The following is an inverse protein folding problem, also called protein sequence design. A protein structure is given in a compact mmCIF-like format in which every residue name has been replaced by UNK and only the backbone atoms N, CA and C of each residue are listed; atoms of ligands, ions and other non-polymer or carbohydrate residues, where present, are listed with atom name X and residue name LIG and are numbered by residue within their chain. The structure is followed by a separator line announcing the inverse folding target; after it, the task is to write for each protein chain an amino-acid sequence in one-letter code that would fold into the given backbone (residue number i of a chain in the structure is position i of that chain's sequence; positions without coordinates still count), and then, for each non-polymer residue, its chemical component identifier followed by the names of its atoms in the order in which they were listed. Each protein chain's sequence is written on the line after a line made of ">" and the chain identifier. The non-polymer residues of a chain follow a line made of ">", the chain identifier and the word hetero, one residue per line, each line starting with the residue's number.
data_IF_038744119251
#
_entry.id   IF_038744119251
#
_cell.length_a   1.000
_cell.length_b   1.000
_cell.length_c   1.000
_cell.angle_alpha   90.00
_cell.angle_beta   90.00
_cell.angle_gamma   90.00
#
_symmetry.space_group_name_H-M   'P 1'
#
loop_
_entity.id
_entity.type
_entity.pdbx_description
1 polymer ?
#
# COMPACT_ATOMS: atom_id res chain seq x y z
N UNK A 1 -17.34 27.65 -30.68
CA UNK A 1 -17.78 26.22 -30.83
C UNK A 1 -16.62 25.60 -29.87
N UNK A 2 -16.81 25.35 -28.43
CA UNK A 2 -16.30 24.58 -28.02
C UNK A 2 -16.31 23.36 -27.52
N UNK A 3 -15.27 22.66 -27.72
CA UNK A 3 -15.04 21.25 -27.44
C UNK A 3 -14.50 20.66 -26.47
N UNK A 4 -14.74 20.64 -25.51
CA UNK A 4 -14.52 19.80 -23.85
C UNK A 4 -14.18 18.06 -24.79
N UNK A 5 -12.91 18.14 -24.44
CA UNK A 5 -12.44 17.07 -24.18
C UNK A 5 -12.79 16.26 -23.18
N UNK A 6 -14.26 15.04 -22.98
CA UNK A 6 -13.82 14.57 -21.60
C UNK A 6 -12.75 13.66 -21.31
N UNK A 7 -11.76 13.75 -20.87
CA UNK A 7 -10.57 12.44 -20.04
C UNK A 7 -11.64 11.18 -19.90
N UNK A 8 -11.68 10.40 -20.71
CA UNK A 8 -12.13 8.99 -20.21
C UNK A 8 -11.56 8.28 -19.41
N UNK A 9 -12.04 8.34 -18.33
CA UNK A 9 -11.24 7.30 -17.17
C UNK A 9 -11.26 5.94 -17.91
N UNK A 10 -9.58 5.55 -17.66
CA UNK A 10 -9.45 4.34 -17.97
C UNK A 10 -9.59 3.72 -16.23
N UNK A 11 -10.32 2.92 -16.15
CA UNK A 11 -10.69 2.26 -15.09
C UNK A 11 -10.12 0.64 -15.54
N UNK A 12 -8.64 0.25 -15.25
CA UNK A 12 -8.84 -1.23 -15.85
C UNK A 12 -9.51 -2.17 -14.30
N UNK A 13 -10.57 -2.99 -15.01
CA UNK A 13 -10.65 -4.13 -14.18
C UNK A 13 -9.35 -4.98 -13.96
N UNK A 14 -8.90 -4.92 -12.37
CA UNK A 14 -7.86 -5.94 -12.00
C UNK A 14 -9.03 -7.26 -12.01
N UNK A 15 -8.74 -7.74 -12.63
CA UNK A 15 -9.54 -9.53 -12.29
C UNK A 15 -9.08 -10.37 -11.45
N UNK A 16 -9.34 -10.16 -10.35
CA UNK A 16 -8.96 -10.85 -9.11
C UNK A 16 -9.98 -12.09 -9.03
N UNK A 17 -9.41 -12.84 -9.66
CA UNK A 17 -9.79 -14.61 -10.03
C UNK A 17 -9.60 -14.86 -8.44
N UNK A 18 -9.99 -15.22 -7.58
CA UNK A 18 -9.86 -15.77 -6.66
C UNK A 18 -9.19 -14.77 -5.11
N UNK A 19 -8.55 -13.65 -5.40
CA UNK A 19 -7.46 -13.55 -4.22
C UNK A 19 -8.28 -12.24 -3.42
N UNK A 20 -8.22 -12.65 -2.43
CA UNK A 20 -8.45 -12.05 -1.06
C UNK A 20 -7.55 -10.47 -1.14
N UNK A 21 -6.84 -10.62 -1.99
CA UNK A 21 -5.51 -9.26 -1.43
C UNK A 21 -5.32 -9.21 -3.01
N UNK A 22 -4.87 -7.39 -3.07
CA UNK A 22 -4.19 -6.81 -4.49
C UNK A 22 -2.75 -6.58 -3.80
N UNK A 23 -2.21 -6.89 -5.11
CA UNK A 23 -0.29 -6.17 -4.72
C UNK A 23 0.26 -5.68 -6.10
N UNK A 24 0.52 -4.89 -6.04
CA UNK A 24 1.03 -4.38 -7.28
C UNK A 24 2.13 -3.45 -7.20
N UNK A 25 3.45 -3.83 -7.86
CA UNK A 25 4.51 -3.78 -8.40
C UNK A 25 4.90 -2.37 -9.04
N UNK A 26 4.85 -1.46 -8.60
CA UNK A 26 5.16 -0.10 -9.63
C UNK A 26 6.20 -0.02 -10.47
N UNK A 27 5.83 0.01 -11.80
CA UNK A 27 6.96 -0.03 -12.66
C UNK A 27 7.37 -1.80 -12.79
N UNK A 28 7.13 -2.59 -12.47
CA UNK A 28 7.12 -3.90 -13.28
C UNK A 28 6.95 -4.07 -14.03
N UNK A 29 7.33 -4.87 -15.34
CA UNK A 29 7.01 -5.12 -16.58
C UNK A 29 6.21 -6.42 -16.79
N UNK A 30 5.88 -7.32 -15.55
CA UNK A 30 5.30 -8.29 -15.48
C UNK A 30 4.76 -8.97 -14.19
N UNK A 31 3.53 -9.74 -14.35
CA UNK A 31 3.07 -10.51 -12.84
C UNK A 31 3.66 -11.35 -12.18
N UNK A 32 4.15 -12.17 -11.28
CA UNK A 32 5.09 -12.47 -10.60
C UNK A 32 3.93 -12.83 -8.88
N UNK A 33 4.75 -14.37 -8.58
CA UNK A 33 4.68 -14.60 -7.16
C UNK A 33 6.22 -14.50 -6.33
N UNK A 34 6.11 -13.57 -5.48
CA UNK A 34 7.08 -13.53 -4.61
C UNK A 34 7.64 -14.44 -3.76
N UNK A 35 8.86 -14.56 -4.52
CA UNK A 35 9.26 -16.26 -3.85
C UNK A 35 9.50 -15.97 -2.45
N UNK A 36 9.57 -15.42 -1.73
CA UNK A 36 9.83 -15.38 -0.25
C UNK A 36 8.59 -14.98 0.28
N UNK A 37 7.66 -14.26 0.37
CA UNK A 37 6.50 -13.88 0.80
C UNK A 37 5.10 -14.81 0.51
N UNK A 38 5.55 -15.68 -0.84
CA UNK A 38 4.19 -16.13 -1.74
C UNK A 38 3.07 -15.61 -2.35
N UNK A 39 3.45 -14.37 -2.22
CA UNK A 39 2.30 -13.35 -2.72
C UNK A 39 2.30 -13.02 -3.86
N UNK A 40 1.17 -13.46 -4.54
CA UNK A 40 1.02 -12.71 -6.27
C UNK A 40 1.25 -10.83 -6.44
N UNK A 41 2.57 -10.63 -7.25
CA UNK A 41 1.96 -9.54 -7.81
C UNK A 41 1.65 -9.08 -9.09
N UNK A 42 1.09 -8.06 -9.21
CA UNK A 42 0.82 -7.48 -10.73
C UNK A 42 1.54 -6.19 -10.94
N UNK A 43 1.68 -6.09 -12.42
CA UNK A 43 2.44 -5.29 -12.84
C UNK A 43 1.28 -4.05 -12.79
N UNK A 44 1.88 -3.14 -12.85
CA UNK A 44 0.72 -1.60 -12.58
C UNK A 44 0.51 -0.96 -14.08
N UNK A 45 1.41 -1.96 -15.46
CA UNK A 45 0.66 -1.72 -16.50
C UNK A 45 -0.84 -1.80 -16.99
N UNK A 46 -0.82 -0.49 -17.43
CA UNK A 46 -2.50 -0.89 -17.56
C UNK A 46 -3.30 -0.23 -16.48
N UNK A 47 -2.65 -0.31 -15.30
CA UNK A 47 -3.42 0.42 -13.90
C UNK A 47 -3.55 2.04 -13.89
N UNK A 48 -2.55 2.37 -14.44
CA UNK A 48 -2.26 3.89 -14.87
C UNK A 48 -1.53 3.70 -16.02
N UNK A 49 -1.99 5.24 -16.45
CA UNK A 49 -1.48 5.60 -17.95
C UNK A 49 -0.40 6.91 -17.78
N UNK A 50 -0.81 7.17 -16.76
CA UNK A 50 1.11 8.46 -16.48
C UNK A 50 2.33 7.99 -15.50
N UNK A 51 3.00 8.88 -15.55
CA UNK A 51 4.41 8.04 -15.09
C UNK A 51 5.31 7.73 -15.84
N UNK A 52 6.35 7.58 -15.44
CA UNK A 52 7.75 6.84 -15.70
C UNK A 52 8.32 6.09 -14.91
N UNK A 53 8.52 4.81 -15.56
CA UNK A 53 9.22 3.99 -14.83
C UNK A 53 10.77 4.05 -14.58
N UNK A 54 11.19 3.65 -13.57
CA UNK A 54 12.80 4.03 -12.59
C UNK A 54 12.71 2.80 -12.49
N UNK A 55 14.54 2.44 -11.78
CA UNK A 55 15.23 1.58 -10.88
C UNK A 55 15.34 2.30 -10.22
N UNK A 56 15.27 1.95 -8.84
CA UNK A 56 15.81 1.81 -7.60
C UNK A 56 17.35 2.05 -7.93
N UNK A 57 18.39 2.86 -7.65
CA UNK A 57 19.96 2.87 -7.94
C UNK A 57 20.31 1.50 -7.33
N UNK A 58 21.42 1.33 -7.80
CA UNK A 58 22.60 0.11 -7.41
C UNK A 58 23.14 0.96 -6.35
N UNK A 59 23.14 1.75 -5.91
CA UNK A 59 23.78 2.18 -4.52
C UNK A 59 22.54 2.18 -3.18
N UNK A 60 21.31 1.62 -3.51
CA UNK A 60 20.72 1.07 -2.54
C UNK A 60 21.36 -0.35 -2.35
N UNK A 61 20.62 -1.08 -1.26
CA UNK A 61 21.29 -2.05 -0.51
C UNK A 61 20.89 -3.18 -0.95
N UNK A 62 22.00 -4.20 -1.90
CA UNK A 62 21.63 -5.36 -3.10
C UNK A 62 20.58 -6.18 -2.45
N UNK A 63 19.94 -6.00 -1.53
CA UNK A 63 18.74 -7.45 -0.88
C UNK A 63 17.25 -6.37 -1.03
N UNK A 64 17.04 -5.26 -1.97
CA UNK A 64 15.33 -4.72 -2.09
C UNK A 64 14.82 -6.09 -2.31
N UNK A 65 13.76 -6.74 -2.01
CA UNK A 65 12.16 -7.21 -2.41
C UNK A 65 12.39 -6.70 -4.16
N UNK A 66 11.79 -8.08 -4.80
CA UNK A 66 11.21 -7.64 -6.19
C UNK A 66 10.63 -6.23 -5.92
N UNK A 67 9.56 -6.28 -5.76
CA UNK A 67 8.56 -5.42 -6.01
C UNK A 67 8.67 -3.54 -5.16
N UNK A 68 9.88 -3.65 -4.93
CA UNK A 68 10.93 -2.56 -4.78
C UNK A 68 12.28 -2.35 -5.27
N UNK A 69 12.28 -2.98 -6.66
CA UNK A 69 13.28 -2.74 -7.53
C UNK A 69 12.94 -1.70 -8.35
N UNK A 70 11.89 -1.77 -8.76
CA UNK A 70 11.72 -0.50 -9.35
C UNK A 70 10.33 0.27 -8.91
N UNK A 71 10.05 1.81 -9.41
CA UNK A 71 9.09 2.21 -8.80
C UNK A 71 8.62 2.95 -10.26
N UNK A 72 7.38 3.55 -10.03
CA UNK A 72 6.21 4.47 -10.77
C UNK A 72 6.97 6.03 -10.09
N UNK A 73 7.39 6.67 -11.05
CA UNK A 73 7.56 8.48 -10.60
C UNK A 73 6.56 9.22 -11.69
N UNK A 74 5.76 10.19 -11.23
CA UNK A 74 4.79 10.97 -11.82
C UNK A 74 5.51 12.58 -11.84
N UNK A 75 6.54 12.40 -12.83
CA UNK A 75 7.17 14.28 -12.56
C UNK A 75 6.03 15.47 -13.35
N UNK A 76 4.64 14.84 -13.86
CA UNK A 76 3.69 15.64 -14.77
C UNK A 76 2.56 15.44 -13.91
N UNK A 77 1.72 16.20 -13.95
CA UNK A 77 0.30 16.44 -13.32
C UNK A 77 0.49 17.00 -11.86
N UNK A 78 -0.40 17.28 -11.33
CA UNK A 78 -0.70 17.41 -9.98
C UNK A 78 -1.12 16.61 -8.92
N UNK A 79 -1.84 15.23 -9.73
CA UNK A 79 -2.81 14.43 -9.03
C UNK A 79 -2.69 12.86 -9.96
N UNK A 80 -1.75 11.82 -9.11
CA UNK A 80 -2.01 10.33 -9.94
C UNK A 80 -2.72 9.51 -9.06
N UNK A 81 -3.54 8.61 -9.88
CA UNK A 81 -4.63 7.93 -8.89
C UNK A 81 -4.38 6.50 -9.63
N UNK A 82 -4.35 5.44 -8.44
CA UNK A 82 -4.90 4.24 -8.67
C UNK A 82 -5.86 3.63 -8.04
N UNK A 83 -6.71 3.03 -8.83
CA UNK A 83 -7.95 3.08 -8.84
C UNK A 83 -8.31 1.56 -8.77
N UNK A 84 -8.61 1.07 -7.26
CA UNK A 84 -7.89 -0.30 -7.01
C UNK A 84 -9.91 -1.08 -6.84
N UNK A 85 -10.18 -1.93 -7.47
CA UNK A 85 -11.48 -3.28 -7.06
C UNK A 85 -11.47 -4.06 -6.38
N UNK A 86 -11.75 -3.96 -4.51
CA UNK A 86 -11.69 -4.91 -4.55
C UNK A 86 -12.77 -6.19 -4.81
N UNK A 87 -12.34 -7.30 -4.54
CA UNK A 87 -13.73 -8.69 -4.69
C UNK A 87 -14.82 -8.29 -3.82
N UNK A 88 -14.78 -8.13 -2.38
CA UNK A 88 -15.39 -7.79 -1.49
C UNK A 88 -16.22 -6.40 -1.62
N UNK A 89 -15.85 -5.58 -2.27
CA UNK A 89 -16.32 -4.10 -2.86
C UNK A 89 -16.19 -3.39 -1.34
N UNK A 90 -17.03 -2.49 -1.43
CA UNK A 90 -17.38 -1.67 -0.01
C UNK A 90 -18.00 -1.85 1.28
N UNK A 91 -18.21 -1.27 2.39
CA UNK A 91 -18.66 -1.47 3.72
C UNK A 91 -17.67 -2.76 4.04
N UNK A 92 -16.65 -2.86 3.58
CA UNK A 92 -15.20 -4.03 4.43
C UNK A 92 -14.16 -3.01 4.47
N UNK A 93 -13.48 -3.76 5.69
CA UNK A 93 -12.17 -3.59 6.24
C UNK A 93 -11.35 -3.77 5.32
N UNK A 94 -10.57 -2.81 4.76
CA UNK A 94 -8.93 -2.79 4.00
C UNK A 94 -7.70 -2.23 4.76
N UNK A 95 -6.79 -3.25 4.91
CA UNK A 95 -5.61 -2.50 5.33
C UNK A 95 -4.81 -2.02 3.43
N UNK A 96 -4.62 -0.91 3.49
CA UNK A 96 -3.90 -0.54 2.20
C UNK A 96 -2.51 0.38 2.79
N UNK A 97 -1.06 -0.56 1.84
CA UNK A 97 -0.03 0.08 2.37
C UNK A 97 0.59 0.54 0.96
N UNK A 98 0.85 1.54 0.99
CA UNK A 98 1.81 2.23 0.54
C UNK A 98 3.46 2.41 0.24
N UNK A 99 4.63 1.82 -0.54
CA UNK A 99 5.60 1.56 -0.20
C UNK A 99 6.63 2.35 -1.04
N UNK A 100 7.40 3.30 -0.32
CA UNK A 100 8.45 4.10 -1.02
C UNK A 100 9.85 3.80 -0.96
N UNK A 101 10.59 3.37 -1.47
CA UNK A 101 12.12 3.54 -2.07
C UNK A 101 12.74 4.38 -2.85
N UNK A 102 13.14 5.19 -2.61
CA UNK A 102 13.77 6.03 -3.03
C UNK A 102 14.81 6.17 -3.75
N UNK A 103 16.11 5.78 -3.03
CA UNK A 103 17.19 5.09 -3.84
C UNK A 103 18.42 5.99 -4.32
N UNK A 104 18.05 7.85 -4.76
CA UNK A 104 17.70 8.37 -5.48
C UNK A 104 17.78 7.88 -7.18
N UNK A 105 16.66 7.43 -7.15
CA UNK A 105 16.27 6.98 -8.50
C UNK A 105 16.60 8.50 -9.48
N UNK A 106 16.47 9.43 -9.34
CA UNK A 106 16.12 10.86 -9.91
C UNK A 106 18.37 11.19 -10.17
N UNK A 107 18.37 10.95 -9.52
CA UNK A 107 19.89 11.51 -9.17
C UNK A 107 19.90 12.50 -8.67
N UNK A 108 19.03 13.46 -8.06
CA UNK A 108 18.91 14.63 -7.61
C UNK A 108 19.51 14.66 -6.25
N UNK A 109 19.23 13.90 -5.09
CA UNK A 109 19.64 13.39 -4.33
C UNK A 109 19.17 14.41 -3.17
N UNK A 110 17.63 14.72 -3.32
CA UNK A 110 16.86 15.28 -2.88
C UNK A 110 15.22 14.32 -2.51
N UNK A 111 15.43 14.27 -1.05
CA UNK A 111 14.10 13.60 -0.59
C UNK A 111 12.97 14.05 -1.00
N UNK A 112 11.60 13.50 -1.72
CA UNK A 112 10.72 14.36 -1.95
C UNK A 112 9.63 13.56 -1.00
N UNK A 113 8.78 15.19 -1.06
CA UNK A 113 7.53 15.10 -0.36
C UNK A 113 6.60 15.83 -0.88
N UNK A 114 5.56 14.72 -0.82
CA UNK A 114 4.22 14.61 -1.45
C UNK A 114 2.96 13.91 -0.49
N UNK A 115 1.40 14.52 -1.03
CA UNK A 115 0.78 14.07 -0.17
C UNK A 115 0.14 12.56 -0.73
N UNK A 116 -0.53 12.02 -0.15
CA UNK A 116 -1.29 10.52 -0.74
C UNK A 116 -2.57 10.95 -0.13
N UNK A 117 -3.71 10.79 -1.22
CA UNK A 117 -4.93 10.50 -0.86
C UNK A 117 -5.88 9.21 -0.95
N UNK A 118 -7.00 8.86 -0.41
CA UNK A 118 -8.22 7.99 -0.35
C UNK A 118 -9.00 8.62 -1.17
N UNK A 119 -9.53 9.08 -2.45
CA UNK A 119 -10.51 9.32 -3.24
C UNK A 119 -9.83 10.83 -3.43
N UNK A 120 -10.79 11.78 -2.56
CA UNK A 120 -10.65 13.31 -2.24
C UNK A 120 -9.53 13.54 -0.95
N UNK A 121 -10.48 12.65 0.24
CA UNK A 121 -9.83 13.02 1.57
C UNK A 121 -7.85 12.77 1.08
N UNK A 122 -7.64 13.50 2.25
CA UNK A 122 -6.23 13.50 2.86
C UNK A 122 -5.85 12.17 3.52
N UNK A 123 -4.72 11.09 2.96
CA UNK A 123 -4.44 10.37 4.39
C UNK A 123 -3.25 10.63 4.47
N UNK A 124 -1.95 10.82 4.36
CA UNK A 124 -0.78 11.10 5.10
C UNK A 124 0.10 12.15 3.88
N UNK A 125 1.12 13.05 5.09
CA UNK A 125 2.21 13.24 3.74
C UNK A 125 3.53 11.82 3.70
N UNK A 126 3.83 12.13 2.73
CA UNK A 126 5.00 11.17 2.20
C UNK A 126 6.18 11.86 2.89
N UNK A 127 7.05 11.67 3.79
CA UNK A 127 8.38 12.17 4.01
C UNK A 127 9.24 11.35 4.01
N UNK A 128 10.26 11.13 3.32
CA UNK A 128 11.30 9.54 3.71
C UNK A 128 12.27 10.24 3.96
N UNK A 129 13.02 11.24 4.97
CA UNK A 129 13.90 11.94 5.53
C UNK A 129 14.67 11.14 6.26
N UNK A 130 13.45 10.53 7.44
CA UNK A 130 14.28 9.06 7.99
C UNK A 130 14.15 7.74 7.51
N UNK A 131 13.56 7.64 6.27
CA UNK A 131 12.90 6.45 5.66
C UNK A 131 14.69 5.59 5.73
N UNK A 132 14.91 4.17 6.08
CA UNK A 132 16.30 3.54 6.16
C UNK A 132 16.38 3.45 4.69
N UNK A 133 17.39 2.64 4.30
CA UNK A 133 17.87 1.92 3.35
C UNK A 133 16.56 1.54 2.65
N UNK A 134 16.31 0.59 2.76
CA UNK A 134 15.07 -0.32 2.82
C UNK A 134 13.88 0.27 2.76
N UNK A 135 13.58 1.50 2.48
CA UNK A 135 12.58 2.34 2.48
C UNK A 135 11.50 2.52 3.14
N UNK A 136 10.27 2.98 3.21
CA UNK A 136 9.62 3.50 4.03
C UNK A 136 8.47 2.73 3.83
N UNK A 137 7.20 2.75 4.32
CA UNK A 137 5.70 2.55 4.12
C UNK A 137 4.60 3.25 5.15
N UNK A 138 3.74 3.28 4.03
CA UNK A 138 2.36 4.20 5.09
C UNK A 138 1.14 3.12 4.82
N UNK A 139 0.30 2.62 6.20
CA UNK A 139 -0.58 1.53 6.68
C UNK A 139 -1.78 2.80 6.30
N UNK A 140 -2.97 2.40 6.19
CA UNK A 140 -4.48 3.04 6.47
C UNK A 140 -5.57 1.92 6.62
N UNK A 141 -6.03 1.60 7.37
CA UNK A 141 -7.07 1.09 7.28
C UNK A 141 -8.35 1.73 6.49
N UNK A 142 -9.10 1.19 5.65
CA UNK A 142 -10.51 1.97 4.91
C UNK A 142 -11.79 1.84 4.91
N UNK A 143 -12.31 2.08 5.42
CA UNK A 143 -13.60 1.26 4.75
C UNK A 143 -14.32 2.12 3.99
N UNK A 144 -14.40 1.65 2.54
CA UNK A 144 -14.64 1.95 1.31
C UNK A 144 -16.48 2.37 1.28
N UNK A 145 -17.21 3.58 0.74
CA UNK A 145 -18.53 3.80 0.61
C UNK A 145 -18.65 3.37 -0.79
N UNK A 146 -17.98 2.84 -1.91
CA UNK A 146 -17.81 2.97 -3.09
C UNK A 146 -17.38 1.15 -3.20
N UNK A 147 -17.59 0.63 -4.39
CA UNK A 147 -16.79 -0.82 -4.71
C UNK A 147 -15.53 -0.41 -5.53
N UNK A 148 -14.60 0.36 -5.26
CA UNK A 148 -13.53 1.14 -5.61
C UNK A 148 -12.92 2.16 -5.04
N UNK A 149 -11.49 2.10 -4.76
CA UNK A 149 -10.86 2.66 -3.65
C UNK A 149 -9.63 3.36 -4.90
N UNK A 150 -9.49 4.64 -4.94
CA UNK A 150 -8.81 5.74 -5.22
C UNK A 150 -7.48 6.16 -4.43
N UNK A 151 -6.07 5.23 -4.88
CA UNK A 151 -4.89 5.68 -4.32
C UNK A 151 -4.09 6.83 -4.93
N UNK A 152 -4.55 7.99 -4.47
CA UNK A 152 -3.63 9.03 -5.44
C UNK A 152 -2.34 9.71 -4.45
N UNK A 153 -1.50 9.99 -5.46
CA UNK A 153 -0.49 10.35 -5.29
C UNK A 153 -0.41 12.14 -5.29
N UNK A 154 -0.36 13.08 -5.00
CA UNK A 154 -0.26 14.67 -4.91
C UNK A 154 0.74 15.43 -5.04
N UNK A 155 1.44 16.05 -5.83
CA UNK A 155 2.24 17.10 -6.02
C UNK A 155 2.59 17.75 -5.24
N UNK A 156 2.80 18.27 -4.20
CA UNK A 156 2.54 19.17 -3.55
C UNK A 156 3.95 20.35 -3.75
N UNK A 157 5.05 20.13 -5.00
CA UNK A 157 5.97 20.73 -5.80
C UNK A 157 7.11 20.63 -4.94
N UNK A 158 7.32 19.85 -3.70
CA UNK A 158 8.52 19.44 -2.98
C UNK A 158 8.91 18.12 -2.94
N UNK A 159 9.15 17.89 -4.43
CA UNK A 159 9.40 16.87 -4.98
C UNK A 159 9.19 16.30 -6.22
N UNK A 160 8.97 14.76 -6.87
CA UNK A 160 8.43 14.21 -7.64
C UNK A 160 8.11 13.17 -7.21
N UNK A 161 6.34 12.88 -7.14
CA UNK A 161 5.62 11.62 -6.73
C UNK A 161 5.89 10.47 -7.03
N UNK A 162 6.39 9.31 -6.23
CA UNK A 162 6.54 7.98 -6.76
C UNK A 162 6.66 7.39 -6.14
N UNK A 163 6.07 6.08 -6.32
CA UNK A 163 5.75 4.92 -5.69
C UNK A 163 6.01 3.46 -6.33
N UNK A 164 6.83 2.60 -4.99
CA UNK A 164 7.42 1.32 -5.62
C UNK A 164 6.24 0.23 -5.19
N UNK A 165 5.72 0.14 -4.48
CA UNK A 165 4.40 -1.01 -5.06
C UNK A 165 3.24 -0.04 -3.73
N UNK A 166 2.17 -0.94 -4.08
CA UNK A 166 0.85 -0.58 -3.37
C UNK A 166 -0.04 -2.08 -3.18
N UNK A 167 -0.01 -2.16 -1.61
CA UNK A 167 -0.56 -3.12 -1.48
C UNK A 167 -2.16 -3.22 -1.01
N UNK A 168 -3.30 -3.86 -1.03
CA UNK A 168 -4.52 -4.18 -0.18
C UNK A 168 -5.19 -5.58 0.10
N UNK A 169 -4.94 -5.76 1.23
CA UNK A 169 -5.49 -6.57 2.25
C UNK A 169 -6.94 -6.43 2.88
N UNK A 170 -7.72 -7.50 2.74
CA UNK A 170 -9.28 -7.53 3.14
C UNK A 170 -9.21 -7.96 4.49
N UNK A 171 -9.61 -6.86 5.62
CA UNK A 171 -9.27 -6.97 7.48
C UNK A 171 -10.47 -7.77 7.47
N UNK A 172 -10.37 -8.82 8.90
CA UNK A 172 -11.88 -9.54 9.55
C UNK A 172 -12.28 -7.96 10.56
N UNK A 173 -13.96 -7.83 9.82
CA UNK A 173 -14.45 -6.78 10.36
C UNK A 173 -14.91 -6.85 12.00
N UNK A 174 -14.78 -8.25 12.57
CA UNK A 174 -14.76 -8.24 13.62
C UNK A 174 -13.99 -7.94 14.38
N UNK A 175 -12.46 -8.08 14.25
CA UNK A 175 -11.24 -7.26 15.02
C UNK A 175 -11.11 -6.08 14.53
N UNK A 176 -11.88 -5.54 13.43
CA UNK A 176 -11.73 -3.99 13.54
C UNK A 176 -13.11 -3.42 13.22
N UNK A 177 -13.52 -3.27 14.73
CA UNK A 177 -15.25 -2.77 14.22
C UNK A 177 -14.80 -0.81 13.77
N UNK A 178 -15.06 -0.95 13.04
CA UNK A 178 -14.77 0.86 12.43
C UNK A 178 -16.89 1.01 11.56
N UNK A 179 -16.69 2.17 12.77
CA UNK A 179 -18.09 2.85 12.52
C UNK A 179 -18.37 3.38 10.86
N UNK A 180 -17.86 3.13 10.05
CA UNK A 180 -17.30 3.34 8.64
C UNK A 180 -16.54 4.87 8.21
N UNK A 181 -15.30 5.02 9.29
CA UNK A 181 -14.54 5.87 9.08
C UNK A 181 -12.69 5.40 8.73
N UNK A 182 -12.02 6.28 7.85
CA UNK A 182 -10.37 5.35 7.53
C UNK A 182 -10.30 5.89 9.57
N UNK A 183 -9.17 4.95 9.89
CA UNK A 183 -8.20 4.96 10.28
C UNK A 183 -6.66 5.09 9.85
N UNK A 184 -6.05 5.33 10.30
CA UNK A 184 -4.32 5.49 9.56
C UNK A 184 -4.05 4.75 10.99
N UNK A 185 -3.25 4.06 10.89
CA UNK A 185 -2.01 2.83 11.56
C UNK A 185 -1.09 3.94 11.92
N UNK A 186 -0.50 4.06 13.11
CA UNK A 186 0.70 4.87 13.87
C UNK A 186 1.61 4.03 13.83
N UNK A 187 1.61 2.74 14.09
CA UNK A 187 2.49 1.78 14.76
C UNK A 187 2.10 0.37 14.79
N UNK A 188 2.79 -0.43 14.05
CA UNK A 188 1.79 -2.39 14.72
C UNK A 188 3.66 -2.79 15.18
N UNK A 189 3.58 -2.85 16.54
CA UNK A 189 4.29 -4.01 17.05
C UNK A 189 3.87 -5.80 16.98
N UNK A 190 4.70 -6.08 16.47
CA UNK A 190 5.06 -7.53 16.64
C UNK A 190 5.66 -8.17 18.09
N UNK A 191 4.52 -9.12 18.84
CA UNK A 191 5.08 -8.75 19.99
C UNK A 191 6.16 -10.32 20.75
N UNK A 192 5.97 -11.42 19.69
CA UNK A 192 6.47 -12.09 19.41
C UNK A 192 7.64 -12.65 18.89
N UNK A 193 8.56 -11.83 18.89
CA UNK A 193 9.57 -12.13 18.38
C UNK A 193 11.06 -12.36 18.77
N UNK A 194 11.79 -13.46 18.04
CA UNK A 194 13.37 -13.63 18.62
C UNK A 194 13.88 -13.08 17.55
N UNK A 195 15.16 -12.10 17.83
CA UNK A 195 15.77 -11.06 17.42
C UNK A 195 16.48 -11.52 15.75
N UNK A 196 16.31 -12.75 15.12
CA UNK A 196 17.22 -12.87 14.00
C UNK A 196 16.52 -12.55 12.85
N UNK A 197 15.18 -12.27 12.95
CA UNK A 197 14.42 -12.00 11.58
C UNK A 197 13.80 -10.64 11.36
N UNK A 198 14.27 -10.38 9.71
CA UNK A 198 14.15 -9.09 9.88
C UNK A 198 13.04 -8.55 8.77
N UNK A 199 11.76 -9.59 8.05
CA UNK A 199 10.62 -8.63 7.58
C UNK A 199 9.97 -10.45 7.78
N UNK A 200 8.73 -10.08 8.57
CA UNK A 200 7.64 -11.34 8.44
C UNK A 200 6.48 -10.71 7.89
N UNK A 201 6.20 -11.37 6.64
CA UNK A 201 5.36 -10.75 6.03
C UNK A 201 4.56 -12.06 5.50
N UNK A 202 3.70 -12.07 6.67
CA UNK A 202 2.95 -13.28 6.32
C UNK A 202 1.31 -13.17 5.42
N UNK A 203 1.13 -14.15 5.03
CA UNK A 203 -0.21 -14.57 4.89
C UNK A 203 -0.87 -14.67 6.40
N UNK A 204 -1.96 -13.92 6.06
CA UNK A 204 -2.39 -13.71 7.67
C UNK A 204 -3.08 -14.81 8.07
N UNK A 205 -2.34 -15.89 8.77
CA UNK A 205 -2.79 -16.63 9.55
C UNK A 205 -2.56 -16.98 10.80
N UNK A 206 -1.44 -16.01 11.70
CA UNK A 206 -1.48 -15.52 12.94
C UNK A 206 -0.66 -14.37 13.04
N UNK A 207 -1.08 -13.64 13.97
CA UNK A 207 -0.69 -12.46 14.48
C UNK A 207 -0.67 -11.84 16.18
N UNK A 208 0.02 -11.94 16.69
CA UNK A 208 0.16 -11.51 18.00
C UNK A 208 0.11 -9.60 17.80
N UNK A 209 -0.93 -8.53 17.30
CA UNK A 209 -0.08 -7.07 16.76
C UNK A 209 -0.95 -6.36 17.78
N UNK A 210 0.16 -5.33 18.23
CA UNK A 210 -0.63 -4.18 18.61
C UNK A 210 -0.95 -2.91 17.44
N UNK A 211 -1.71 -2.54 18.04
CA UNK A 211 -1.90 -1.43 16.82
C UNK A 211 -2.71 -0.29 17.04
N UNK A 212 -1.56 0.95 17.51
CA UNK A 212 -2.11 1.86 17.54
C UNK A 212 -2.81 2.56 16.10
N UNK A 213 -4.09 2.94 16.56
CA UNK A 213 -4.64 4.11 16.02
C UNK A 213 -4.79 5.11 16.10
N UNK A 214 -5.13 6.58 15.65
CA UNK A 214 -5.77 7.75 15.72
C UNK A 214 -7.02 7.78 14.99
N UNK A 215 -7.78 7.68 15.98
CA UNK A 215 -9.46 8.67 15.63
C UNK A 215 -9.63 9.92 16.23
N UNK A 216 -9.21 10.71 15.06
CA UNK A 216 -9.68 12.30 15.70
C UNK A 216 -9.11 13.12 17.05
N UNK A 217 -7.50 12.40 17.39
CA UNK A 217 -6.70 12.82 17.78
C UNK A 217 -6.77 12.19 18.84
N UNK A 218 -7.52 10.63 19.14
CA UNK A 218 -7.44 9.94 20.19
C UNK A 218 -7.10 8.32 19.35
N UNK A 219 -5.69 8.34 20.71
CA UNK A 219 -4.63 7.20 20.25
C UNK A 219 -5.26 5.82 20.96
N UNK A 220 -6.11 5.40 19.99
CA UNK A 220 -6.78 3.57 20.38
C UNK A 220 -5.03 2.72 20.16
N UNK A 221 -4.93 1.70 21.50
CA UNK A 221 -4.30 0.93 21.64
C UNK A 221 -5.14 0.07 21.57
N UNK A 222 -4.71 -1.00 20.87
CA UNK A 222 -5.66 -2.37 20.65
C UNK A 222 -4.66 -3.93 20.49
N UNK A 223 -4.91 -4.50 21.78
CA UNK A 223 -3.51 -5.43 21.72
C UNK A 223 -4.46 -6.87 21.33
N UNK A 224 -3.83 -7.49 20.28
CA UNK A 224 -4.44 -8.60 19.10
C UNK A 224 -3.34 -9.55 19.70
N UNK A 225 -4.45 -10.75 20.81
CA UNK A 225 -3.84 -12.40 20.96
C UNK A 225 -4.87 -13.33 20.34
N UNK A 226 -4.51 -13.74 19.46
CA UNK A 226 -5.10 -15.26 18.83
C UNK A 226 -4.63 -16.67 19.85
N UNK A 227 -5.85 -16.98 19.98
CA UNK A 227 -4.83 -18.32 20.94
C UNK A 227 -6.26 -19.26 19.45
N UNK A 228 -5.68 -20.26 18.77
CA UNK A 228 -6.63 -21.23 18.22
C UNK A 228 -7.44 -22.15 19.20
N UNK A 229 -8.49 -22.10 19.53
CA UNK A 229 -8.86 -23.36 19.34
C UNK A 229 -9.08 -24.31 19.03
N UNK A 230 -8.27 -24.99 19.49
CA UNK A 230 -8.23 -26.91 18.61
C UNK A 230 -9.72 -27.68 18.77
N UNK A 231 -10.49 -27.49 17.78
CA UNK A 231 -11.26 -28.41 17.64
C UNK A 231 -10.76 -30.02 17.45
N UNK A 232 -10.91 -30.44 18.21
CA UNK A 232 -10.82 -32.22 18.15
C UNK A 232 -11.65 -32.97 17.47
N UNK A 233 -11.11 -32.80 16.33
CA UNK A 233 -11.70 -34.42 15.78
C UNK A 233 -11.01 -35.49 16.32
N UNK A 234 -11.03 -36.35 16.91
CA UNK A 234 -10.91 -37.81 17.42
C UNK A 234 -11.71 -38.17 16.30
N UNK A 235 -11.65 -39.29 15.49
CA UNK A 235 -11.98 -40.52 14.58
C UNK A 235 -13.22 -41.76 15.86
#
# INVERSE_FOLDING_TARGET
>A
MHTTTYAQHCAVKIDSRGFRFISIDCGSNEDYTDEDTKIPYISDKGLIDTGIVKTVSSDSPANLPRFSKNLRSFPNGTRNCYTLRPEQGKNNNYLIRAIFVYGNYDEKNQIPEFDLHLGVNEWTTVNLTNAGPNGFYYDVIHVPLTDYIDVCLINTGRGVPFISSLELRLLDNSIYPTQGRALTKIRGYDVGRNSSDFSVRWEIKVVKQIVLMVICGVVLIKMIAYVPSMRTHEP
#
